data_IF_950499742477
#
_entry.id   IF_950499742477
#
_cell.length_a   1.000
_cell.length_b   1.000
_cell.length_c   1.000
_cell.angle_alpha   90.00
_cell.angle_beta   90.00
_cell.angle_gamma   90.00
#
_symmetry.space_group_name_H-M   'P 1'
#
loop_
_entity.id
_entity.type
_entity.pdbx_description
1 polymer ?
#
# COMPACT_ATOMS: atom_id res chain seq x y z
N UNK A 1 32.01 31.00 -7.42
CA UNK A 1 30.17 31.01 -6.62
C UNK A 1 30.52 31.27 -5.29
N UNK A 2 30.10 31.98 -5.02
CA UNK A 2 30.31 33.25 -4.20
C UNK A 2 29.36 32.45 -2.42
N UNK A 3 31.14 31.53 -2.08
CA UNK A 3 30.51 30.93 -0.91
C UNK A 3 29.89 31.94 0.46
N UNK A 4 30.07 33.48 0.20
CA UNK A 4 29.78 34.59 1.42
C UNK A 4 28.58 34.60 1.67
N UNK A 5 27.36 34.54 0.39
CA UNK A 5 26.28 34.22 0.65
C UNK A 5 25.34 33.44 0.70
N UNK A 6 26.38 31.78 1.14
CA UNK A 6 25.13 30.65 1.17
C UNK A 6 25.16 30.64 3.35
N UNK A 7 23.45 30.28 2.98
CA UNK A 7 22.85 30.26 4.62
C UNK A 7 23.46 28.49 4.78
N UNK A 8 23.76 28.85 5.36
CA UNK A 8 24.62 27.15 5.84
C UNK A 8 23.36 26.41 6.67
N UNK A 9 23.58 25.27 5.55
CA UNK A 9 22.57 24.34 6.32
C UNK A 9 23.38 22.41 6.17
N UNK A 10 23.65 22.55 7.27
CA UNK A 10 24.80 21.16 7.18
C UNK A 10 24.07 19.94 7.56
N UNK A 11 24.88 18.76 6.76
CA UNK A 11 24.19 17.88 6.69
C UNK A 11 25.62 16.29 7.32
N UNK A 12 25.51 15.58 7.86
CA UNK A 12 26.49 14.90 7.84
C UNK A 12 26.80 13.93 6.43
N UNK A 13 27.49 13.72 6.29
CA UNK A 13 28.17 13.09 4.90
C UNK A 13 28.69 11.41 5.62
N UNK A 14 28.01 10.45 5.64
CA UNK A 14 28.69 9.27 5.34
C UNK A 14 29.69 9.18 4.46
N UNK A 15 29.49 9.68 3.51
CA UNK A 15 31.22 9.17 2.60
C UNK A 15 32.45 9.99 2.79
N UNK A 16 32.08 10.92 3.70
CA UNK A 16 33.54 12.42 3.46
C UNK A 16 33.35 12.32 4.78
N UNK A 17 32.72 11.34 6.37
CA UNK A 17 32.92 11.35 7.65
C UNK A 17 32.64 12.57 8.27
N UNK A 18 32.03 13.61 7.94
CA UNK A 18 31.86 14.77 7.67
C UNK A 18 30.73 15.93 7.61
N UNK A 19 30.27 16.81 8.60
CA UNK A 19 29.21 17.69 8.63
C UNK A 19 29.54 18.89 7.33
N UNK A 20 28.76 18.76 5.81
CA UNK A 20 29.35 19.22 4.68
C UNK A 20 27.75 20.39 4.63
N UNK A 21 28.11 21.50 4.16
CA UNK A 21 26.83 22.26 3.86
C UNK A 21 26.09 21.77 2.67
N UNK A 22 25.03 21.71 2.58
CA UNK A 22 23.52 21.28 1.71
C UNK A 22 23.78 22.05 0.04
N UNK A 23 24.62 23.41 0.50
CA UNK A 23 24.42 24.28 -1.09
C UNK A 23 25.95 24.41 -1.59
N UNK A 24 26.62 24.83 -0.75
CA UNK A 24 28.15 25.14 -0.77
C UNK A 24 29.21 24.25 -0.67
N UNK A 25 28.45 22.87 -0.10
CA UNK A 25 29.16 21.97 0.25
C UNK A 25 30.87 22.05 1.40
N UNK A 26 30.69 22.87 1.49
CA UNK A 26 31.78 23.84 2.65
C UNK A 26 31.66 22.68 4.03
N UNK A 27 33.10 22.50 3.94
CA UNK A 27 32.95 21.52 5.59
C UNK A 27 32.56 22.13 6.93
N UNK A 28 32.32 21.98 7.93
CA UNK A 28 32.00 22.30 9.31
C UNK A 28 33.13 22.63 10.18
N UNK A 29 33.71 23.23 10.63
CA UNK A 29 35.07 23.38 11.20
C UNK A 29 35.11 22.86 12.78
N UNK A 30 33.91 22.45 12.93
CA UNK A 30 33.27 22.18 14.51
C UNK A 30 33.79 20.88 14.83
N UNK A 31 34.82 20.91 16.11
CA UNK A 31 35.28 19.57 16.98
C UNK A 31 34.31 18.45 17.58
N UNK A 32 33.38 19.14 17.68
CA UNK A 32 31.56 18.73 18.42
C UNK A 32 31.22 18.08 17.07
N UNK A 33 31.04 16.85 16.90
CA UNK A 33 29.94 16.29 16.17
C UNK A 33 28.88 16.31 16.65
N UNK A 34 27.38 16.77 16.17
CA UNK A 34 26.26 17.44 16.68
C UNK A 34 25.41 16.33 16.56
N UNK A 35 25.86 14.80 15.89
CA UNK A 35 25.34 13.79 15.75
C UNK A 35 25.09 13.39 17.10
N UNK A 36 23.81 12.60 17.86
CA UNK A 36 23.75 12.13 18.99
C UNK A 36 24.39 10.97 19.10
N UNK A 37 25.04 10.34 19.72
CA UNK A 37 25.74 8.76 19.69
C UNK A 37 24.41 7.96 19.17
N UNK A 38 24.51 6.87 18.41
CA UNK A 38 24.10 5.73 17.73
C UNK A 38 23.21 5.12 18.68
N UNK A 39 21.62 5.23 18.80
CA UNK A 39 20.56 4.84 19.37
C UNK A 39 21.22 3.00 20.08
N UNK A 40 21.68 2.82 21.29
CA UNK A 40 21.98 1.51 21.19
C UNK A 40 20.30 0.68 20.99
N UNK A 41 20.20 -0.07 20.82
CA UNK A 41 18.99 -1.27 20.54
C UNK A 41 19.07 -2.06 21.46
N UNK A 42 18.99 -2.72 23.01
CA UNK A 42 19.53 -3.36 23.40
C UNK A 42 18.70 -5.11 22.46
N UNK A 43 18.94 -5.99 22.53
CA UNK A 43 18.31 -6.98 21.48
C UNK A 43 17.72 -7.02 23.01
N UNK A 44 16.15 -7.35 22.58
CA UNK A 44 14.91 -7.68 23.66
C UNK A 44 15.28 -9.39 23.42
N UNK A 45 14.83 -9.70 25.34
CA UNK A 45 14.74 -11.40 25.72
C UNK A 45 14.07 -11.95 24.45
N UNK A 46 14.83 -13.36 24.18
CA UNK A 46 14.22 -14.43 23.58
C UNK A 46 13.03 -14.73 23.87
N UNK A 47 11.70 -14.14 22.57
CA UNK A 47 10.34 -14.30 22.71
C UNK A 47 10.39 -15.83 22.96
N UNK A 48 9.45 -16.44 23.76
CA UNK A 48 8.66 -18.24 23.50
C UNK A 48 8.14 -18.06 21.77
N UNK A 49 8.62 -19.32 21.29
CA UNK A 49 8.36 -19.92 20.34
C UNK A 49 6.93 -19.63 20.29
N UNK A 50 6.14 -19.45 19.28
CA UNK A 50 4.82 -19.45 19.29
C UNK A 50 4.50 -20.85 18.58
N UNK A 51 3.25 -21.46 19.38
CA UNK A 51 2.96 -22.53 19.29
C UNK A 51 2.37 -22.82 17.79
N UNK A 52 2.52 -22.62 16.76
CA UNK A 52 2.27 -23.15 15.05
C UNK A 52 1.43 -23.85 15.27
N UNK A 53 -0.11 -23.19 15.33
CA UNK A 53 -0.98 -24.36 14.81
C UNK A 53 -0.85 -24.43 13.42
N UNK A 54 -1.24 -25.48 13.05
CA UNK A 54 -0.90 -26.34 11.45
C UNK A 54 -2.12 -25.41 10.93
N UNK A 55 -1.98 -25.08 9.95
CA UNK A 55 -2.78 -24.34 8.99
C UNK A 55 -3.47 -25.14 8.93
N UNK A 56 -5.02 -24.80 8.70
CA UNK A 56 -6.08 -25.54 8.22
C UNK A 56 -5.89 -26.00 6.55
N UNK A 57 -5.85 -27.01 6.16
CA UNK A 57 -5.93 -27.73 4.55
C UNK A 57 -7.07 -26.78 4.40
N UNK A 58 -6.28 -25.99 3.05
CA UNK A 58 -7.01 -25.31 1.98
C UNK A 58 -7.29 -26.22 1.51
N UNK A 59 -8.24 -27.40 1.13
CA UNK A 59 -9.18 -27.95 0.34
C UNK A 59 -8.97 -27.16 -0.81
N UNK A 60 -8.25 -28.02 -1.83
CA UNK A 60 -8.53 -26.98 -3.66
C UNK A 60 -9.99 -26.59 -3.68
N UNK A 61 -9.71 -24.72 -3.09
CA UNK A 61 -10.95 -24.35 -4.11
C UNK A 61 -11.06 -24.31 -5.40
N UNK A 62 -10.30 -24.82 -5.96
CA UNK A 62 -9.96 -24.80 -7.90
C UNK A 62 -11.17 -25.68 -8.04
N UNK A 63 -11.56 -26.74 -7.10
CA UNK A 63 -12.79 -27.49 -7.69
C UNK A 63 -14.19 -26.77 -7.66
N UNK A 64 -14.05 -25.37 -7.12
CA UNK A 64 -15.45 -24.80 -7.38
C UNK A 64 -15.21 -23.67 -8.47
N UNK A 65 -14.96 -23.68 -9.35
CA UNK A 65 -13.97 -22.80 -10.43
C UNK A 65 -14.85 -22.66 -11.54
N UNK A 66 -15.58 -24.57 -11.65
CA UNK A 66 -15.66 -25.35 -13.28
C UNK A 66 -17.22 -25.30 -13.24
N UNK A 67 -17.73 -23.99 -13.04
CA UNK A 67 -19.35 -23.45 -13.18
C UNK A 67 -19.53 -22.16 -13.36
N UNK A 68 -19.22 -21.92 -14.58
CA UNK A 68 -19.54 -20.32 -15.50
C UNK A 68 -18.17 -19.89 -15.07
N UNK A 69 -17.87 -19.40 -16.39
CA UNK A 69 -16.90 -17.81 -16.57
C UNK A 69 -17.52 -17.06 -15.82
N UNK A 70 -17.82 -16.47 -14.60
CA UNK A 70 -18.33 -15.49 -14.01
C UNK A 70 -17.72 -14.30 -15.46
N UNK A 71 -18.71 -13.49 -15.39
CA UNK A 71 -18.52 -12.39 -16.52
C UNK A 71 -17.66 -11.25 -15.06
N UNK A 72 -16.80 -10.68 -16.24
CA UNK A 72 -15.58 -10.10 -15.60
C UNK A 72 -15.98 -8.96 -14.50
N UNK A 73 -15.47 -8.63 -13.31
CA UNK A 73 -15.26 -8.21 -12.07
C UNK A 73 -16.51 -6.81 -12.70
N UNK A 74 -15.81 -5.96 -13.49
CA UNK A 74 -16.15 -4.71 -13.76
C UNK A 74 -17.57 -5.10 -14.68
N UNK A 75 -17.97 -6.34 -15.40
CA UNK A 75 -19.10 -6.18 -15.94
C UNK A 75 -20.26 -6.78 -15.22
N UNK A 76 -19.87 -7.45 -13.79
CA UNK A 76 -20.78 -7.27 -12.94
C UNK A 76 -21.54 -6.44 -11.99
N UNK A 77 -20.28 -5.76 -11.87
CA UNK A 77 -20.44 -4.23 -11.27
C UNK A 77 -21.31 -3.20 -12.10
N UNK A 78 -21.15 -2.87 -13.39
CA UNK A 78 -21.32 -2.38 -14.28
C UNK A 78 -23.19 -2.96 -14.51
N UNK A 79 -23.76 -4.17 -14.19
CA UNK A 79 -24.89 -4.35 -13.98
C UNK A 79 -25.68 -3.81 -12.92
N UNK A 80 -25.03 -4.12 -11.67
CA UNK A 80 -25.57 -3.50 -10.37
C UNK A 80 -25.81 -1.99 -10.31
N UNK A 81 -25.04 -1.06 -11.23
CA UNK A 81 -25.55 0.02 -11.87
C UNK A 81 -26.60 -0.13 -12.45
N UNK A 82 -26.71 -0.73 -13.90
CA UNK A 82 -28.04 -0.95 -14.27
C UNK A 82 -29.54 -1.34 -13.79
N UNK A 83 -29.41 -1.34 -12.28
CA UNK A 83 -30.43 -2.07 -11.24
C UNK A 83 -30.29 -3.03 -11.10
N UNK A 84 -29.72 -4.21 -11.55
CA UNK A 84 -29.78 -5.67 -11.25
C UNK A 84 -29.82 -5.67 -9.35
N UNK A 85 -30.89 -6.03 -9.06
CA UNK A 85 -30.68 -6.53 -7.36
C UNK A 85 -29.68 -7.54 -7.11
N UNK A 86 -28.74 -7.58 -6.44
CA UNK A 86 -27.90 -8.85 -6.13
C UNK A 86 -28.78 -9.62 -4.67
N UNK A 87 -28.96 -10.61 -4.35
CA UNK A 87 -28.91 -11.61 -3.13
C UNK A 87 -28.33 -11.23 -2.26
N UNK A 88 -28.00 -11.76 -0.80
CA UNK A 88 -27.18 -11.62 0.32
C UNK A 88 -25.86 -12.27 -0.13
N UNK A 89 -25.95 -13.62 -0.93
CA UNK A 89 -24.96 -14.58 -0.90
C UNK A 89 -24.24 -13.55 -2.18
N UNK A 90 -24.65 -13.39 -3.53
CA UNK A 90 -24.18 -12.74 -4.30
C UNK A 90 -23.43 -11.24 -3.91
N UNK A 91 -24.28 -10.58 -3.11
CA UNK A 91 -23.09 -9.69 -2.58
C UNK A 91 -21.80 -9.40 -1.79
N UNK A 92 -22.13 -10.62 -0.79
CA UNK A 92 -21.17 -10.86 -0.23
C UNK A 92 -19.78 -11.52 -1.09
N UNK A 93 -20.33 -12.40 -1.99
CA UNK A 93 -19.31 -12.99 -2.91
C UNK A 93 -18.96 -11.29 -3.92
N UNK A 94 -19.34 -10.47 -4.58
CA UNK A 94 -18.65 -9.96 -5.12
C UNK A 94 -17.75 -8.51 -4.42
N UNK A 95 -18.29 -8.27 -2.49
CA UNK A 95 -17.27 -7.63 -2.61
C UNK A 95 -16.13 -8.86 -1.93
N UNK A 96 -16.24 -9.53 -2.06
CA UNK A 96 -14.88 -10.54 -1.43
C UNK A 96 -13.84 -10.36 -2.97
N UNK A 97 -14.48 -10.65 -4.05
CA UNK A 97 -13.76 -10.83 -5.51
C UNK A 97 -13.47 -9.48 -5.72
N UNK A 98 -14.19 -8.34 -5.28
CA UNK A 98 -13.59 -6.53 -5.51
C UNK A 98 -12.55 -6.52 -4.45
N UNK A 99 -11.99 -6.66 -3.13
CA UNK A 99 -11.27 -6.88 -2.10
C UNK A 99 -10.11 -8.09 -2.79
N UNK A 100 -10.40 -9.15 -3.44
CA UNK A 100 -9.21 -9.79 -4.05
C UNK A 100 -8.34 -9.22 -5.33
N UNK A 101 -9.60 -8.44 -6.17
CA UNK A 101 -8.96 -7.43 -7.14
C UNK A 101 -7.88 -6.49 -6.75
N UNK A 102 -8.37 -5.74 -5.71
CA UNK A 102 -7.57 -4.76 -5.15
C UNK A 102 -6.11 -4.82 -4.39
N UNK A 103 -6.17 -6.60 -3.94
CA UNK A 103 -4.95 -7.19 -3.69
C UNK A 103 -4.13 -8.06 -4.49
N UNK A 104 -4.58 -7.80 -6.34
CA UNK A 104 -4.04 -8.62 -7.05
C UNK A 104 -2.49 -8.03 -7.68
N UNK A 105 -1.86 -8.76 -8.23
CA UNK A 105 -0.53 -7.71 -9.12
C UNK A 105 -1.29 -6.94 -10.33
N UNK A 106 -2.05 -7.45 -10.44
CA UNK A 106 -2.82 -7.15 -11.62
C UNK A 106 -4.78 -6.75 -11.60
N UNK A 107 -4.80 -5.57 -11.13
CA UNK A 107 -6.38 -5.12 -10.17
C UNK A 107 -6.87 -5.12 -11.50
N UNK A 108 -7.92 -5.47 -11.80
CA UNK A 108 -8.91 -4.98 -13.28
C UNK A 108 -9.68 -3.45 -12.94
N UNK A 109 -10.39 -3.24 -11.48
CA UNK A 109 -10.33 -1.53 -11.37
C UNK A 109 -9.86 -1.04 -10.88
N UNK A 110 -8.75 -0.10 -11.61
CA UNK A 110 -7.68 1.24 -11.60
C UNK A 110 -8.15 1.98 -11.68
N UNK A 111 -7.38 3.34 -11.19
CA UNK A 111 -7.00 4.12 -12.05
C UNK A 111 -8.76 5.13 -12.49
N UNK A 112 -8.18 6.28 -13.52
CA UNK A 112 -9.49 6.46 -14.27
C UNK A 112 -10.69 5.95 -14.33
N UNK A 113 -10.71 4.39 -14.43
CA UNK A 113 -11.84 3.67 -14.98
C UNK A 113 -12.55 3.12 -13.49
N UNK A 114 -12.10 2.84 -12.80
CA UNK A 114 -12.31 2.84 -11.38
C UNK A 114 -12.76 4.23 -10.79
N UNK A 115 -12.63 5.45 -11.18
CA UNK A 115 -13.29 6.71 -10.73
C UNK A 115 -14.51 6.77 -11.12
N UNK A 116 -14.71 6.32 -12.40
CA UNK A 116 -16.16 6.10 -13.08
C UNK A 116 -17.06 5.68 -12.73
N UNK A 117 -16.38 4.36 -12.80
CA UNK A 117 -17.54 3.18 -12.00
C UNK A 117 -18.36 3.33 -10.95
N UNK A 118 -17.51 3.93 -9.74
CA UNK A 118 -17.62 4.60 -8.72
C UNK A 118 -18.61 5.48 -8.23
N UNK A 119 -18.09 6.83 -9.18
CA UNK A 119 -19.45 7.81 -9.49
C UNK A 119 -20.51 7.46 -10.00
N UNK A 120 -20.62 6.12 -10.76
CA UNK A 120 -21.86 5.85 -11.55
C UNK A 120 -22.32 4.96 -10.58
N UNK A 121 -22.17 3.78 -9.60
CA UNK A 121 -22.55 3.35 -8.31
C UNK A 121 -22.99 4.07 -7.68
N UNK A 122 -22.36 5.32 -7.00
CA UNK A 122 -22.77 6.46 -5.86
C UNK A 122 -24.27 7.23 -6.68
N UNK A 123 -24.34 7.32 -7.95
CA UNK A 123 -25.37 8.04 -8.17
C UNK A 123 -26.20 7.07 -8.85
N UNK A 124 -25.88 5.56 -8.68
CA UNK A 124 -27.45 4.65 -8.77
C UNK A 124 -28.13 4.77 -7.82
N UNK A 125 -27.04 4.64 -6.55
CA UNK A 125 -27.90 4.39 -4.56
C UNK A 125 -28.45 5.69 -4.72
N UNK A 126 -27.60 7.24 -5.00
CA UNK A 126 -28.43 8.34 -4.64
C UNK A 126 -29.75 9.15 -5.06
N UNK A 127 -29.69 8.67 -6.61
CA UNK A 127 -30.81 8.49 -7.18
C UNK A 127 -32.36 7.59 -7.30
N UNK A 128 -32.15 6.71 -6.19
CA UNK A 128 -33.07 5.76 -6.05
C UNK A 128 -34.52 6.67 -4.68
#
# INVERSE_FOLDING_TARGET
MNSFLCRHDFYWSERHGAERCRRCAKLRESTKPTHAEPLRFDAPPPRPAAEVMPFPDLAPREAARALSEPADLKTRIEELVGGRTLDRAATLRLLLDLIEDGQSSDPQIVGITAADLYARLHAAVNQA
#
